data_IF_142240585984
#
_entry.id   IF_142240585984
#
_cell.length_a   1.000
_cell.length_b   1.000
_cell.length_c   1.000
_cell.angle_alpha   90.00
_cell.angle_beta   90.00
_cell.angle_gamma   90.00
#
_symmetry.space_group_name_H-M   'P 1'
#
loop_
_entity.id
_entity.type
_entity.pdbx_description
1 polymer ?
#
# COMPACT_ATOMS: atom_id res chain seq x y z
N UNK A 1 9.75 25.57 10.59
CA UNK A 1 10.65 24.22 11.42
C UNK A 1 9.69 23.19 11.78
N UNK A 2 8.32 24.07 12.41
CA UNK A 2 7.21 22.84 12.79
C UNK A 2 6.73 21.93 11.56
N UNK A 3 6.71 22.27 10.78
CA UNK A 3 6.01 21.36 9.68
C UNK A 3 6.49 19.73 9.42
N UNK A 4 8.03 19.91 9.83
CA UNK A 4 8.69 18.47 9.39
C UNK A 4 8.68 17.49 10.90
N UNK A 5 7.85 17.45 11.49
CA UNK A 5 7.38 17.04 13.14
C UNK A 5 6.28 16.38 12.75
N UNK A 6 5.47 16.40 12.04
CA UNK A 6 4.24 15.48 12.16
C UNK A 6 4.03 14.53 11.71
N UNK A 7 5.17 13.77 10.43
CA UNK A 7 5.05 12.64 10.01
C UNK A 7 5.98 11.76 10.78
N UNK A 8 7.13 12.52 11.38
CA UNK A 8 7.99 11.29 11.91
C UNK A 8 7.78 10.95 13.43
N UNK A 9 6.52 10.70 13.77
CA UNK A 9 6.11 9.74 14.95
C UNK A 9 4.94 8.76 14.17
N UNK A 10 4.75 8.87 12.92
CA UNK A 10 4.22 7.68 12.48
C UNK A 10 4.77 6.72 11.64
N UNK A 11 6.51 6.87 11.58
CA UNK A 11 6.96 5.96 10.97
C UNK A 11 6.74 4.81 11.76
N UNK A 12 6.90 3.43 10.61
CA UNK A 12 6.46 2.41 10.74
C UNK A 12 7.95 1.27 10.11
N UNK A 13 8.15 0.23 11.12
CA UNK A 13 8.92 -0.92 10.66
C UNK A 13 10.18 -0.06 10.66
N UNK A 14 11.14 -1.29 10.00
CA UNK A 14 12.92 -0.46 9.98
C UNK A 14 12.81 0.80 8.29
N UNK A 15 12.21 0.76 7.69
CA UNK A 15 12.38 1.32 6.71
C UNK A 15 11.88 2.98 6.99
N UNK A 16 12.29 3.90 6.85
CA UNK A 16 12.23 5.41 7.59
C UNK A 16 11.35 5.83 6.71
N UNK A 17 11.16 5.84 5.93
CA UNK A 17 10.43 6.45 4.98
C UNK A 17 8.82 5.96 4.82
N UNK A 18 8.73 5.26 5.58
CA UNK A 18 6.97 4.18 5.37
C UNK A 18 6.38 4.90 6.97
N UNK A 19 5.19 5.39 6.52
CA UNK A 19 4.22 6.34 7.16
C UNK A 19 2.99 5.67 7.27
N UNK A 20 2.73 5.48 8.42
CA UNK A 20 1.18 5.33 8.72
C UNK A 20 0.76 5.45 10.02
N UNK A 21 -0.59 7.23 9.68
CA UNK A 21 -1.38 7.92 10.22
C UNK A 21 -2.24 6.78 10.73
N UNK A 22 -2.48 6.17 11.69
CA UNK A 22 -3.91 6.24 11.99
C UNK A 22 -4.99 7.41 12.33
N UNK A 23 -6.78 7.12 11.87
CA UNK A 23 -7.67 8.06 11.74
C UNK A 23 -7.20 8.86 11.15
N UNK A 24 -6.53 9.09 10.41
CA UNK A 24 -6.39 10.29 9.14
C UNK A 24 -7.72 10.95 8.62
N UNK A 25 -8.97 10.27 8.70
CA UNK A 25 -10.23 11.36 8.40
C UNK A 25 -10.99 10.34 9.29
N UNK A 26 -12.23 11.17 9.39
CA UNK A 26 -12.90 10.91 10.38
C UNK A 26 -14.21 9.83 9.81
N UNK A 27 -15.08 9.46 10.66
CA UNK A 27 -16.12 8.32 9.98
C UNK A 27 -17.14 9.08 9.10
N UNK A 28 -17.36 10.66 9.42
CA UNK A 28 -18.48 11.01 8.66
C UNK A 28 -17.96 10.95 6.88
N UNK A 29 -16.06 11.59 7.22
CA UNK A 29 -15.60 11.94 5.92
C UNK A 29 -15.84 10.26 4.83
N UNK A 30 -15.43 9.16 5.89
CA UNK A 30 -15.38 7.74 5.03
C UNK A 30 -17.00 7.45 4.68
N UNK A 31 -17.91 7.84 5.31
CA UNK A 31 -19.34 7.51 5.02
C UNK A 31 -19.36 8.45 3.81
N UNK A 32 -19.03 9.79 3.47
CA UNK A 32 -19.27 10.33 2.59
C UNK A 32 -18.27 10.11 1.13
N UNK A 33 -16.97 9.60 1.70
CA UNK A 33 -16.02 8.57 0.59
C UNK A 33 -16.84 7.53 -0.45
N UNK A 34 -17.30 6.95 0.77
CA UNK A 34 -18.32 5.49 0.36
C UNK A 34 -19.03 5.80 -0.45
N UNK A 35 -20.32 6.67 0.01
CA UNK A 35 -21.29 7.64 -0.68
C UNK A 35 -20.76 7.85 -2.09
N UNK A 36 -19.51 8.58 -2.50
CA UNK A 36 -19.62 8.95 -3.79
C UNK A 36 -19.11 8.14 -4.62
N UNK A 37 -18.11 6.84 -3.97
CA UNK A 37 -17.59 6.01 -4.72
C UNK A 37 -19.05 4.97 -4.85
N UNK A 38 -19.46 4.42 -4.71
CA UNK A 38 -20.48 3.81 -4.45
C UNK A 38 -21.91 4.47 -5.08
N UNK A 39 -22.05 5.64 -5.57
CA UNK A 39 -22.95 6.40 -5.92
C UNK A 39 -22.14 6.58 -7.74
N UNK A 40 -21.11 6.08 -7.98
CA UNK A 40 -20.02 6.16 -9.29
C UNK A 40 -21.18 5.77 -10.26
N UNK A 41 -21.27 5.88 -11.67
CA UNK A 41 -22.25 5.05 -12.67
C UNK A 41 -21.21 3.89 -12.64
N UNK A 42 -22.17 2.95 -13.09
CA UNK A 42 -21.27 1.38 -13.17
C UNK A 42 -19.57 1.66 -14.66
N UNK A 43 -19.95 2.29 -15.34
CA UNK A 43 -19.11 2.88 -16.63
C UNK A 43 -17.77 3.04 -15.75
N UNK A 44 -17.66 3.53 -14.57
CA UNK A 44 -16.45 3.78 -13.75
C UNK A 44 -15.56 2.73 -13.31
N UNK A 45 -16.61 1.37 -13.29
CA UNK A 45 -15.88 0.26 -12.84
C UNK A 45 -15.45 -0.55 -13.72
N UNK A 46 -14.02 -0.87 -13.31
CA UNK A 46 -13.44 -2.26 -14.13
C UNK A 46 -13.01 -3.25 -13.30
N UNK A 47 -13.89 -4.63 -13.90
CA UNK A 47 -13.34 -5.36 -13.55
C UNK A 47 -12.40 -5.89 -14.07
N UNK A 48 -10.92 -6.16 -13.09
CA UNK A 48 -9.73 -6.93 -13.31
C UNK A 48 -9.81 -8.12 -12.38
N UNK A 49 -8.90 -8.92 -12.79
CA UNK A 49 -9.08 -10.66 -12.94
C UNK A 49 -9.69 -10.91 -11.14
N UNK A 50 -9.40 -10.20 -10.22
CA UNK A 50 -9.64 -10.82 -8.72
C UNK A 50 -10.12 -9.52 -7.99
N UNK A 51 -10.73 -8.58 -8.54
CA UNK A 51 -11.31 -7.19 -7.84
C UNK A 51 -11.49 -6.47 -9.10
N UNK A 52 -12.45 -4.99 -8.18
CA UNK A 52 -12.80 -4.27 -9.52
C UNK A 52 -12.00 -2.75 -9.06
N UNK A 53 -11.70 -2.08 -9.94
CA UNK A 53 -11.32 -0.84 -9.86
C UNK A 53 -12.09 0.73 -10.63
N UNK A 54 -11.90 1.63 -9.79
CA UNK A 54 -12.37 2.63 -10.50
C UNK A 54 -11.51 3.42 -10.91
N UNK A 55 -11.08 4.31 -11.73
CA UNK A 55 -9.83 5.55 -12.41
C UNK A 55 -10.47 6.99 -12.35
N UNK A 56 -9.61 7.63 -11.54
CA UNK A 56 -10.07 9.17 -11.83
C UNK A 56 -8.86 9.91 -12.02
N UNK A 57 -9.33 10.99 -12.34
CA UNK A 57 -7.97 11.91 -12.88
C UNK A 57 -7.34 11.99 -13.78
N UNK A 58 -7.95 11.19 -14.87
CA UNK A 58 -7.32 10.79 -15.76
C UNK A 58 -6.69 9.47 -16.62
N UNK A 59 -6.21 8.76 -18.35
CA UNK A 59 -5.88 8.05 -17.97
C UNK A 59 -4.05 7.81 -18.47
N UNK A 60 -3.63 6.98 -17.43
CA UNK A 60 -2.34 6.55 -17.83
C UNK A 60 -1.97 6.04 -19.16
N UNK A 61 -0.75 6.53 -19.82
CA UNK A 61 -0.28 6.33 -21.06
C UNK A 61 1.15 5.78 -21.27
N UNK A 62 1.97 5.45 -21.83
CA UNK A 62 3.15 5.43 -22.00
C UNK A 62 3.93 6.55 -21.80
N UNK A 63 2.83 7.51 -22.86
CA UNK A 63 3.69 8.70 -22.88
C UNK A 63 3.27 9.21 -21.60
N UNK A 64 2.80 9.23 -20.26
CA UNK A 64 2.60 10.24 -19.46
C UNK A 64 0.65 10.18 -19.37
N UNK A 65 0.52 10.93 -18.18
CA UNK A 65 -1.15 11.16 -18.26
C UNK A 65 -2.01 12.06 -19.03
N UNK A 66 -2.98 11.54 -19.78
CA UNK A 66 -4.00 12.10 -20.18
C UNK A 66 -5.06 12.49 -18.84
N UNK A 67 -4.91 13.96 -18.52
CA UNK A 67 -5.29 14.25 -17.14
C UNK A 67 -6.74 14.76 -17.45
N UNK A 68 -7.49 14.32 -16.39
CA UNK A 68 -9.22 14.52 -16.42
C UNK A 68 -9.58 15.30 -14.91
N UNK A 69 -10.05 16.30 -14.56
CA UNK A 69 -10.69 16.80 -13.41
C UNK A 69 -11.06 15.90 -12.42
N UNK A 70 -10.35 15.79 -11.37
CA UNK A 70 -10.82 15.51 -10.08
C UNK A 70 -12.35 16.21 -9.79
N UNK A 71 -13.31 14.89 -9.40
CA UNK A 71 -14.61 15.41 -8.60
C UNK A 71 -14.01 15.70 -7.38
N UNK A 72 -14.90 17.14 -7.12
CA UNK A 72 -14.63 17.86 -5.87
C UNK A 72 -14.26 17.08 -4.87
N UNK A 73 -15.04 15.69 -4.24
CA UNK A 73 -14.92 15.47 -2.73
C UNK A 73 -13.08 14.19 -2.91
N UNK A 74 -13.12 14.03 -4.53
CA UNK A 74 -11.50 13.58 -5.09
C UNK A 74 -10.09 15.04 -4.41
N UNK A 75 -10.49 16.15 -4.91
CA UNK A 75 -9.78 17.23 -5.08
C UNK A 75 -9.43 17.46 -3.44
N UNK A 76 -10.56 17.49 -3.13
CA UNK A 76 -10.37 18.19 -1.03
C UNK A 76 -9.81 17.06 -0.54
N UNK A 77 -9.85 15.88 -0.77
CA UNK A 77 -9.00 14.84 -0.28
C UNK A 77 -7.25 14.50 -0.28
N UNK A 78 -6.97 14.97 -1.62
CA UNK A 78 -5.67 14.61 -2.22
C UNK A 78 -5.35 16.13 -1.85
N UNK A 79 -5.71 17.64 -1.85
CA UNK A 79 -5.52 18.42 -1.32
C UNK A 79 -5.19 18.39 0.08
N UNK A 80 -5.81 17.49 1.00
CA UNK A 80 -5.18 17.58 2.79
C UNK A 80 -4.51 16.36 2.55
N UNK A 81 -4.09 15.48 2.30
CA UNK A 81 -3.18 14.85 1.64
C UNK A 81 -1.44 15.27 1.73
N UNK A 82 -2.18 15.91 0.45
CA UNK A 82 -0.39 17.01 -0.37
C UNK A 82 -0.28 18.21 1.05
N UNK A 83 -0.65 18.58 1.71
CA UNK A 83 -0.92 19.53 2.65
C UNK A 83 -0.21 19.25 3.92
N UNK A 84 -0.99 18.04 4.04
CA UNK A 84 -0.62 17.11 5.68
C UNK A 84 1.01 16.32 5.94
N UNK A 85 0.94 15.76 4.87
CA UNK A 85 2.68 14.91 4.47
C UNK A 85 3.58 15.89 3.85
N UNK A 86 3.24 17.09 3.09
CA UNK A 86 4.58 17.50 2.82
C UNK A 86 5.90 16.64 1.58
N UNK A 87 5.05 15.88 1.48
CA UNK A 87 5.93 14.70 0.81
C UNK A 87 5.83 14.60 -0.59
N UNK A 88 4.73 15.09 -1.12
CA UNK A 88 4.43 14.55 -2.63
C UNK A 88 5.19 15.97 -3.49
N UNK A 89 6.28 16.08 -4.57
CA UNK A 89 6.65 16.82 -5.08
C UNK A 89 5.87 18.02 -5.67
N UNK A 90 4.50 17.95 -5.57
CA UNK A 90 3.06 18.84 -6.10
C UNK A 90 1.70 18.29 -6.44
N UNK A 91 0.80 19.06 -6.42
CA UNK A 91 -0.45 17.97 -6.02
C UNK A 91 -0.67 17.02 -6.29
N UNK A 92 -1.57 16.30 -6.17
CA UNK A 92 -2.31 14.77 -6.69
C UNK A 92 -3.19 15.02 -7.67
N UNK A 93 -3.07 14.42 -8.21
CA UNK A 93 -3.76 14.80 -10.22
C UNK A 93 -4.67 13.40 -10.35
N UNK A 94 -4.49 12.33 -9.81
CA UNK A 94 -5.20 10.71 -10.32
C UNK A 94 -5.19 10.20 -8.80
N UNK A 95 -6.47 9.00 -9.16
CA UNK A 95 -6.86 8.32 -7.82
C UNK A 95 -7.20 6.73 -8.99
N UNK A 96 -6.72 6.06 -7.78
CA UNK A 96 -7.25 4.54 -8.18
C UNK A 96 -7.96 4.11 -7.10
N UNK A 97 -9.10 3.74 -6.90
CA UNK A 97 -10.17 3.09 -6.22
C UNK A 97 -9.90 1.64 -6.44
N UNK A 98 -9.48 0.38 -5.64
CA UNK A 98 -9.65 -0.63 -5.60
C UNK A 98 -10.69 -1.10 -4.41
N UNK A 99 -11.56 -2.03 -4.86
CA UNK A 99 -12.39 -2.98 -4.33
C UNK A 99 -11.84 -4.21 -4.18
N UNK A 100 -12.10 -4.47 -3.40
CA UNK A 100 -11.82 -6.04 -2.91
C UNK A 100 -12.87 -6.86 -1.85
N UNK A 101 -13.25 -7.99 -2.55
CA UNK A 101 -14.07 -8.46 -1.85
C UNK A 101 -13.79 -9.64 -1.15
N UNK A 102 -14.08 -10.18 0.04
CA UNK A 102 -13.28 -12.03 0.59
C UNK A 102 -12.71 -12.49 -0.28
N UNK A 103 -11.13 -13.01 0.35
CA UNK A 103 -10.93 -13.48 -0.81
C UNK A 103 -10.38 -13.01 -2.16
N UNK A 104 -10.52 -11.68 -2.14
CA UNK A 104 -9.50 -10.93 -3.22
C UNK A 104 -8.44 -10.51 -2.38
N UNK A 105 -7.55 -10.34 -3.23
CA UNK A 105 -5.97 -9.25 -2.91
C UNK A 105 -5.43 -8.89 -4.46
N UNK A 106 -4.58 -8.72 -4.38
CA UNK A 106 -3.06 -8.51 -5.30
C UNK A 106 -2.04 -9.05 -4.88
N UNK A 107 -1.93 -9.60 -6.20
CA UNK A 107 -0.55 -10.32 -6.30
C UNK A 107 0.77 -9.26 -5.97
N UNK A 108 2.36 -9.84 -4.81
CA UNK A 108 3.40 -8.78 -4.87
C UNK A 108 3.49 -7.72 -5.88
N UNK A 109 3.91 -6.84 -5.73
CA UNK A 109 3.85 -6.15 -6.92
C UNK A 109 4.87 -4.10 -6.59
N UNK A 110 4.85 -3.78 -7.70
CA UNK A 110 5.78 -2.14 -7.79
C UNK A 110 4.45 -1.66 -8.44
N UNK A 111 4.47 -0.12 -7.71
CA UNK A 111 3.77 0.54 -8.66
C UNK A 111 4.60 1.58 -9.77
N UNK A 112 4.23 1.78 -10.97
CA UNK A 112 4.43 1.55 -12.44
C UNK A 112 5.21 3.20 -11.99
N UNK A 113 6.20 3.25 -13.22
CA UNK A 113 7.18 4.48 -12.98
C UNK A 113 6.12 6.16 -12.99
N UNK A 114 4.97 6.05 -13.66
CA UNK A 114 4.13 7.26 -13.35
C UNK A 114 3.94 7.96 -12.17
N UNK A 115 4.23 6.69 -11.17
CA UNK A 115 3.34 6.99 -9.80
C UNK A 115 4.72 7.48 -9.22
N UNK A 116 6.11 7.43 -9.28
CA UNK A 116 7.32 7.12 -8.15
C UNK A 116 7.44 9.35 -7.99
N UNK A 117 8.19 9.45 -7.10
CA UNK A 117 8.47 8.85 -5.89
C UNK A 117 7.91 8.52 -4.83
N UNK A 118 6.76 8.90 -4.61
CA UNK A 118 5.83 9.21 -3.52
C UNK A 118 4.35 7.82 -3.78
N UNK A 119 4.05 7.35 -3.10
CA UNK A 119 2.65 6.29 -2.55
C UNK A 119 1.85 7.24 -1.76
N UNK A 120 0.77 7.01 -1.89
CA UNK A 120 -0.09 7.13 -0.18
C UNK A 120 -1.64 6.16 -0.64
N UNK A 121 -1.68 5.29 0.35
CA UNK A 121 -2.72 4.90 0.84
C UNK A 121 -3.84 4.93 1.57
N UNK A 122 -5.09 5.33 1.28
CA UNK A 122 -6.15 5.71 2.29
C UNK A 122 -7.03 4.22 2.46
N UNK A 123 -7.15 4.01 3.48
CA UNK A 123 -7.93 2.37 4.14
C UNK A 123 -8.96 2.72 4.65
N UNK A 124 -10.36 2.10 4.10
CA UNK A 124 -11.83 2.27 4.02
C UNK A 124 -12.31 1.08 4.30
N UNK A 125 -13.41 1.14 5.26
CA UNK A 125 -14.17 0.07 5.01
C UNK A 125 -14.21 -1.54 6.27
N UNK A 126 -12.94 -1.97 6.13
CA UNK A 126 -12.65 -3.04 6.86
C UNK A 126 -10.84 -3.21 6.40
N UNK A 127 -10.25 -3.32 7.96
CA UNK A 127 -9.08 -3.54 8.00
C UNK A 127 -8.42 -4.74 7.12
N UNK A 128 -6.91 -4.74 6.40
CA UNK A 128 -6.20 -5.11 5.48
C UNK A 128 -5.09 -5.33 6.14
N UNK A 129 -4.65 -6.27 5.69
CA UNK A 129 -2.68 -6.99 6.12
C UNK A 129 -2.41 -6.38 4.17
N UNK A 130 -1.34 -5.28 4.27
CA UNK A 130 -0.58 -5.72 2.70
C UNK A 130 0.98 -6.12 3.40
N UNK A 131 1.42 -6.81 2.97
CA UNK A 131 2.39 -7.44 2.31
C UNK A 131 3.26 -6.56 1.62
N UNK A 132 5.05 -6.14 2.58
CA UNK A 132 5.56 -5.88 1.84
C UNK A 132 6.86 -7.03 1.73
N UNK A 133 7.56 -7.09 0.89
CA UNK A 133 8.17 -8.39 0.36
C UNK A 133 9.43 -7.68 -0.40
N UNK A 134 10.90 -7.72 0.32
CA UNK A 134 12.00 -7.32 -1.02
C UNK A 134 12.25 -7.94 -2.50
N UNK A 135 12.78 -7.19 -3.33
CA UNK A 135 12.48 -7.72 -4.83
C UNK A 135 13.86 -9.34 -4.49
N UNK A 136 13.31 -10.26 -5.44
CA UNK A 136 14.33 -11.18 -5.65
C UNK A 136 15.70 -10.92 -5.93
N UNK A 137 15.65 -9.22 -6.25
CA UNK A 137 17.45 -8.70 -6.65
C UNK A 137 18.29 -8.66 -5.51
N UNK A 138 17.01 -8.52 -4.37
CA UNK A 138 18.16 -8.42 -3.42
C UNK A 138 18.17 -10.04 -2.13
N UNK A 139 17.95 -11.22 -2.95
CA UNK A 139 18.43 -12.26 -2.38
C UNK A 139 19.62 -12.44 -3.24
N UNK A 140 20.44 -13.09 -1.91
CA UNK A 140 21.79 -13.61 -1.81
C UNK A 140 21.26 -14.71 -3.07
N UNK A 141 21.75 -14.76 -3.69
CA UNK A 141 21.80 -15.73 -4.86
C UNK A 141 22.32 -17.16 -4.12
N UNK A 142 21.84 -17.71 -3.18
CA UNK A 142 22.77 -19.28 -2.29
C UNK A 142 23.13 -20.17 -3.95
N UNK A 143 24.22 -19.73 -4.86
CA UNK A 143 24.87 -20.49 -5.97
C UNK A 143 26.77 -19.82 -5.68
N UNK A 144 27.09 -20.28 -4.62
CA UNK A 144 28.71 -21.02 -4.61
C UNK A 144 28.68 -22.58 -4.40
N UNK A 145 29.33 -22.69 -5.12
CA UNK A 145 30.08 -24.47 -4.41
C UNK A 145 29.49 -25.49 -5.20
N UNK A 146 28.88 -26.15 -6.33
CA UNK A 146 29.69 -26.78 -6.76
C UNK A 146 30.68 -27.82 -7.06
N UNK A 147 31.27 -27.76 -5.77
CA UNK A 147 32.78 -28.37 -5.84
C UNK A 147 32.26 -30.06 -4.80
N UNK A 148 31.96 -31.17 -5.60
CA UNK A 148 32.55 -32.34 -5.11
C UNK A 148 32.44 -33.04 -3.73
N UNK A 149 31.42 -33.33 -3.53
CA UNK A 149 31.96 -35.15 -2.40
C UNK A 149 31.59 -35.38 -1.29
N UNK A 150 30.62 -35.49 -1.19
CA UNK A 150 30.10 -37.15 0.36
C UNK A 150 30.25 -36.68 1.78
N UNK A 151 29.00 -37.10 1.97
CA UNK A 151 28.67 -37.97 3.35
C UNK A 151 27.71 -36.97 4.24
N UNK A 152 26.93 -38.16 4.93
CA UNK A 152 25.52 -37.55 5.69
C UNK A 152 25.43 -36.69 6.72
N UNK A 153 24.97 -35.34 6.83
CA UNK A 153 24.39 -34.59 7.48
C UNK A 153 22.68 -33.73 6.99
N UNK A 154 21.86 -34.23 8.02
CA UNK A 154 20.46 -33.49 8.04
C UNK A 154 20.34 -32.32 7.08
N UNK A 155 19.05 -32.26 5.91
CA UNK A 155 18.75 -31.39 5.32
C UNK A 155 18.14 -30.29 6.65
N UNK A 156 19.04 -29.56 6.81
CA UNK A 156 18.18 -27.98 7.28
C UNK A 156 17.99 -26.95 6.15
N UNK A 157 16.56 -27.17 5.91
CA UNK A 157 16.00 -25.74 4.67
C UNK A 157 16.30 -24.87 5.45
N UNK A 158 17.78 -24.02 4.27
CA UNK A 158 18.18 -22.91 4.19
C UNK A 158 17.13 -22.05 4.78
N UNK A 159 17.24 -21.10 6.17
CA UNK A 159 16.37 -19.59 5.71
C UNK A 159 16.55 -18.99 4.22
N UNK A 160 16.15 -17.78 3.60
CA UNK A 160 16.79 -17.68 2.63
C UNK A 160 17.51 -16.21 3.47
N UNK A 161 18.69 -16.56 3.16
CA UNK A 161 19.51 -15.03 3.58
C UNK A 161 19.52 -13.69 2.84
N UNK A 162 19.04 -12.58 3.32
CA UNK A 162 18.28 -11.26 2.09
C UNK A 162 20.32 -10.74 2.23
N UNK A 163 20.31 -9.97 1.31
CA UNK A 163 20.98 -9.29 1.20
C UNK A 163 20.65 -7.71 2.12
N UNK A 164 21.42 -7.10 3.07
CA UNK A 164 20.95 -6.51 4.45
C UNK A 164 19.70 -6.97 5.59
N UNK A 165 19.74 -5.61 5.91
CA UNK A 165 18.47 -6.36 7.24
C UNK A 165 17.03 -6.06 6.52
N UNK A 166 16.67 -6.43 5.05
CA UNK A 166 15.85 -6.02 4.44
C UNK A 166 14.59 -7.80 4.65
N UNK A 167 14.26 -7.33 5.62
CA UNK A 167 13.25 -8.62 5.22
C UNK A 167 11.88 -8.10 5.13
N UNK A 168 11.10 -9.33 5.20
CA UNK A 168 9.10 -9.39 4.89
C UNK A 168 8.88 -8.70 5.84
N UNK A 169 8.28 -7.47 5.65
CA UNK A 169 7.13 -7.58 6.89
C UNK A 169 5.89 -7.16 5.95
N UNK A 170 4.35 -6.93 7.12
CA UNK A 170 3.43 -6.58 7.44
C UNK A 170 2.83 -5.67 7.60
N UNK A 171 1.82 -4.94 7.06
CA UNK A 171 1.15 -3.82 7.79
C UNK A 171 -0.40 -4.02 7.62
N UNK A 172 -1.21 -3.72 8.95
CA UNK A 172 -2.76 -3.81 9.62
C UNK A 172 -2.61 -2.13 8.67
N UNK A 173 -3.49 -2.07 7.63
CA UNK A 173 -4.30 -0.87 7.51
C UNK A 173 -5.50 -1.05 8.13
N UNK A 174 -5.93 -0.07 8.98
CA UNK A 174 -7.17 0.04 9.90
C UNK A 174 -7.85 0.37 9.10
N UNK A 175 -9.34 0.50 8.55
CA UNK A 175 -10.45 1.89 7.96
C UNK A 175 -9.93 3.76 8.62
N UNK A 176 -10.29 4.03 7.86
CA UNK A 176 -9.90 5.55 7.61
C UNK A 176 -8.19 6.08 7.88
N UNK A 177 -7.15 4.99 7.75
CA UNK A 177 -5.78 4.92 7.95
C UNK A 177 -5.19 5.63 6.73
N UNK A 178 -4.34 5.85 6.86
CA UNK A 178 -3.12 6.75 5.53
C UNK A 178 -1.87 6.12 5.66
N UNK A 179 -1.68 5.27 5.08
CA UNK A 179 0.00 4.58 4.55
C UNK A 179 0.37 5.69 3.65
N UNK A 180 1.80 5.70 3.88
CA UNK A 180 2.61 6.76 2.47
C UNK A 180 3.95 5.61 2.84
N UNK A 181 4.92 5.73 1.43
CA UNK A 181 6.02 5.45 1.24
C UNK A 181 6.53 5.47 0.08
N UNK A 182 7.55 6.16 0.27
CA UNK A 182 8.62 6.62 -1.01
C UNK A 182 10.22 5.79 -0.64
N UNK A 183 10.91 6.26 -1.70
CA UNK A 183 12.72 5.50 -1.74
C UNK A 183 12.76 3.89 -1.66
N UNK A 184 13.51 3.29 -0.52
CA UNK A 184 13.60 2.09 -0.47
C UNK A 184 11.62 0.88 -0.81
N UNK A 185 10.94 1.65 0.29
CA UNK A 185 10.05 1.06 0.38
C UNK A 185 8.76 0.83 -1.10
N UNK A 186 9.09 1.69 -2.20
CA UNK A 186 8.70 2.09 -2.85
C UNK A 186 9.52 1.10 -4.28
N UNK A 187 10.68 1.76 -4.22
CA UNK A 187 11.87 1.17 -5.66
C UNK A 187 12.26 -0.49 -5.08
N UNK A 188 12.63 -0.93 -3.76
CA UNK A 188 12.99 -2.55 -3.32
C UNK A 188 12.30 -3.40 -3.05
N UNK A 189 10.93 -3.00 -2.21
CA UNK A 189 9.95 -3.79 -2.22
C UNK A 189 9.05 -3.75 -3.09
N UNK A 190 8.42 -5.44 -3.42
CA UNK A 190 7.55 -5.51 -3.72
C UNK A 190 6.07 -5.41 -2.77
N UNK A 191 4.53 -5.42 -3.18
CA UNK A 191 3.77 -5.00 -2.03
C UNK A 191 2.92 -5.42 -2.61
N UNK A 192 1.50 -6.07 -1.37
CA UNK A 192 0.42 -7.02 -2.30
C UNK A 192 -0.26 -6.90 -0.80
N UNK A 193 -1.66 -7.94 -1.12
CA UNK A 193 -3.02 -8.08 -0.40
C UNK A 193 -3.19 -9.65 -0.72
N UNK A 194 -3.02 -10.56 0.40
CA UNK A 194 -3.17 -11.77 -0.18
C UNK A 194 -4.77 -11.86 -0.19
N UNK A 195 -5.11 -13.50 -1.47
CA UNK A 195 -6.12 -13.55 -1.65
C UNK A 195 -6.59 -14.82 -1.01
N UNK A 196 -7.07 -14.07 0.49
CA UNK A 196 -7.93 -14.75 1.69
C UNK A 196 -8.78 -14.50 2.61
N UNK A 197 -9.60 -14.75 2.72
CA UNK A 197 -11.04 -14.56 3.46
C UNK A 197 -10.66 -14.02 5.12
N UNK A 198 -9.47 -14.72 5.83
CA UNK A 198 -9.14 -13.86 6.81
C UNK A 198 -7.83 -14.09 6.66
N UNK A 199 -7.05 -13.39 7.08
CA UNK A 199 -5.75 -12.31 6.95
C UNK A 199 -5.64 -12.69 8.76
N UNK A 200 -4.09 -13.39 9.07
CA UNK A 200 -3.76 -13.96 9.97
C UNK A 200 -2.33 -12.75 10.11
N UNK A 201 -2.54 -12.32 11.71
CA UNK A 201 -1.73 -11.74 11.68
C UNK A 201 -0.80 -12.36 13.38
N UNK A 202 0.09 -12.95 12.81
CA UNK A 202 0.30 -13.58 13.70
C UNK A 202 2.28 -13.09 13.82
N UNK A 203 2.49 -12.14 15.06
CA UNK A 203 3.75 -12.06 15.05
C UNK A 203 4.01 -10.07 15.37
N UNK A 204 3.35 -9.40 14.81
CA UNK A 204 3.45 -8.02 14.35
C UNK A 204 2.90 -7.12 16.19
N UNK A 205 3.94 -6.41 17.25
CA UNK A 205 3.93 -5.50 17.72
C UNK A 205 3.37 -4.16 17.01
N UNK A 206 1.76 -3.80 17.57
CA UNK A 206 1.37 -2.72 17.51
C UNK A 206 1.66 -2.22 18.56
N UNK A 207 2.60 -1.09 18.54
CA UNK A 207 3.00 -0.04 19.39
C UNK A 207 1.89 1.20 19.27
N UNK A 208 1.07 0.98 19.01
CA UNK A 208 -0.13 2.31 19.04
C UNK A 208 -1.61 1.81 19.47
N UNK A 209 -1.66 1.95 20.65
CA UNK A 209 -3.40 1.88 21.41
C UNK A 209 -3.89 0.00 21.21
N UNK A 210 -3.89 -0.31 22.34
CA UNK A 210 -4.95 -1.62 22.33
C UNK A 210 -6.04 -1.44 21.36
N UNK A 211 -5.96 -2.00 20.27
CA UNK A 211 -7.06 -2.53 19.15
C UNK A 211 -7.26 -3.85 19.77
N UNK A 212 -8.67 -4.36 20.38
CA UNK A 212 -9.19 -5.94 20.24
C UNK A 212 -9.63 -6.11 19.02
N UNK A 213 -9.13 -6.51 17.97
CA UNK A 213 -9.85 -6.76 16.38
C UNK A 213 -10.79 -7.96 16.76
N UNK A 214 -12.12 -8.08 16.94
CA UNK A 214 -13.09 -9.31 16.65
C UNK A 214 -12.73 -10.17 15.12
N UNK A 215 -12.44 -11.40 15.25
CA UNK A 215 -12.23 -12.50 14.84
C UNK A 215 -12.29 -12.52 13.42
N UNK A 216 -13.37 -11.34 12.59
CA UNK A 216 -14.04 -11.78 11.48
C UNK A 216 -13.93 -10.40 10.84
N UNK A 217 -13.51 -9.90 10.08
CA UNK A 217 -13.31 -8.83 9.53
C UNK A 217 -14.66 -8.92 7.94
N UNK A 218 -15.33 -8.42 7.82
CA UNK A 218 -16.17 -8.30 6.78
C UNK A 218 -16.66 -7.01 5.96
N UNK A 219 -16.34 -7.04 4.65
CA UNK A 219 -16.13 -6.05 3.81
C UNK A 219 -15.20 -4.84 3.57
N UNK A 220 -14.13 -4.81 2.13
CA UNK A 220 -13.55 -3.72 2.67
C UNK A 220 -13.33 -3.34 1.12
N UNK A 221 -13.30 -1.85 1.30
CA UNK A 221 -12.95 -0.53 0.08
C UNK A 221 -11.45 -0.05 0.35
N UNK A 222 -10.31 -0.30 -0.47
CA UNK A 222 -8.79 0.31 -0.24
C UNK A 222 -8.74 1.10 -1.51
N UNK A 223 -8.81 2.13 -0.95
CA UNK A 223 -8.53 3.04 -1.91
C UNK A 223 -7.11 3.94 -2.10
N UNK A 224 -6.59 3.54 -3.31
CA UNK A 224 -5.05 3.90 -3.18
C UNK A 224 -4.82 5.02 -3.81
N UNK A 225 -4.42 6.16 -2.94
CA UNK A 225 -3.85 7.80 -4.22
C UNK A 225 -3.08 7.63 -4.65
N UNK A 226 -2.84 7.07 -5.62
CA UNK A 226 -1.01 7.50 -6.69
C UNK A 226 -1.29 8.61 -6.60
N UNK A 227 -0.27 9.60 -6.43
CA UNK A 227 0.29 10.75 -7.49
C UNK A 227 0.67 9.90 -8.49
N UNK A 228 0.50 10.75 -9.74
CA UNK A 228 0.68 10.58 -10.74
C UNK A 228 1.91 11.52 -10.96
N UNK A 229 3.15 11.30 -10.98
CA UNK A 229 4.59 12.37 -11.68
C UNK A 229 4.13 12.43 -12.87
N UNK A 230 3.98 13.68 -13.30
CA UNK A 230 4.93 13.77 -15.09
C UNK A 230 6.16 13.52 -14.75
N UNK A 231 6.65 13.44 -15.77
CA UNK A 231 7.90 12.99 -16.41
C UNK A 231 8.52 14.58 -16.49
#
# INVERSE_FOLDING_TARGET
>A
MEEKVKLAHYKVGSLPTLFYVPDFITDSDQSLLLNNIYGAPASKWKILKNRRLQNWGGVVHEKGLLPQILPPWLTNLTQKIYEESGLFPSALNHVLINEYLPNQGIMPHQDGPAYFPVVAILSLGSPVVMDFTPHARFKQDSQDDVCKDSDGGTFEIGKDKWLDDNHPFSILLMPRSLLIFKDKAYSDYLHGIKDCAVHCYDGVRLQIAKIVLPKIIHFMSVFSCFKICPF
#
